data_IF_438918102136
#
_entry.id   IF_438918102136
#
_cell.length_a   1.000
_cell.length_b   1.000
_cell.length_c   1.000
_cell.angle_alpha   90.00
_cell.angle_beta   90.00
_cell.angle_gamma   90.00
#
_symmetry.space_group_name_H-M   'P 1'
#
loop_
_entity.id
_entity.type
_entity.pdbx_description
1 polymer ?
2 non-polymer ?
3 non-polymer ?
4 non-polymer ?
5 water ?
#
# COMPACT_ATOMS: atom_id res chain seq x y z
N UNK A 4 9.91 4.82 -14.65
CA UNK A 4 8.62 4.82 -13.97
C UNK A 4 8.68 5.55 -12.66
N UNK A 5 7.90 6.62 -12.57
CA UNK A 5 7.88 7.45 -11.37
C UNK A 5 6.80 7.01 -10.41
N UNK A 6 7.21 6.70 -9.19
CA UNK A 6 6.29 6.40 -8.10
C UNK A 6 6.29 7.53 -7.06
N UNK A 7 5.10 8.01 -6.71
CA UNK A 7 4.96 8.93 -5.60
C UNK A 7 4.07 8.31 -4.53
N UNK A 8 4.40 8.57 -3.27
CA UNK A 8 3.53 8.20 -2.16
C UNK A 8 2.90 9.45 -1.58
N UNK A 9 1.58 9.40 -1.43
CA UNK A 9 0.83 10.52 -0.90
C UNK A 9 -0.02 10.15 0.30
N UNK A 10 0.33 10.68 1.47
CA UNK A 10 -0.51 10.56 2.65
C UNK A 10 -1.54 11.69 2.74
N UNK A 11 -2.76 11.32 3.06
CA UNK A 11 -3.89 12.23 3.07
C UNK A 11 -4.57 12.19 4.42
N UNK A 12 -4.57 13.31 5.13
CA UNK A 12 -5.03 13.35 6.50
C UNK A 12 -3.90 13.01 7.46
N UNK A 13 -4.19 13.10 8.77
CA UNK A 13 -3.18 12.94 9.80
C UNK A 13 -2.49 11.61 9.88
N UNK A 14 -3.27 10.52 9.88
CA UNK A 14 -2.71 9.19 9.88
C UNK A 14 -1.83 8.92 8.67
N UNK A 15 -2.35 9.22 7.48
CA UNK A 15 -1.62 9.04 6.25
C UNK A 15 -0.35 9.88 6.20
N UNK A 16 -0.39 11.03 6.87
CA UNK A 16 0.78 11.90 6.91
C UNK A 16 1.77 11.45 7.95
N UNK A 17 1.29 10.67 8.91
CA UNK A 17 2.21 10.05 9.86
C UNK A 17 2.88 8.87 9.20
N UNK A 18 2.19 8.22 8.28
CA UNK A 18 2.78 7.12 7.53
C UNK A 18 3.87 7.63 6.59
N UNK A 19 3.63 8.78 6.00
CA UNK A 19 4.62 9.39 5.12
C UNK A 19 5.87 9.77 5.92
N UNK A 20 5.67 10.25 7.14
CA UNK A 20 6.81 10.67 7.97
C UNK A 20 7.70 9.50 8.40
N UNK A 21 7.08 8.43 8.88
CA UNK A 21 7.82 7.26 9.34
C UNK A 21 8.51 6.50 8.20
N UNK A 22 7.81 6.30 7.09
CA UNK A 22 8.41 5.79 5.87
C UNK A 22 9.65 6.56 5.45
N UNK A 23 9.55 7.89 5.46
CA UNK A 23 10.68 8.76 5.11
C UNK A 23 11.86 8.60 6.07
N UNK A 24 11.58 8.58 7.36
CA UNK A 24 12.62 8.43 8.36
C UNK A 24 13.37 7.14 8.06
N UNK A 25 12.62 6.12 7.66
CA UNK A 25 13.18 4.84 7.26
C UNK A 25 14.16 4.97 6.10
N UNK A 26 13.98 5.99 5.28
CA UNK A 26 14.81 6.18 4.10
C UNK A 26 14.25 5.39 2.93
N UNK A 27 13.52 6.08 2.07
CA UNK A 27 12.95 5.44 0.88
C UNK A 27 13.40 6.22 -0.36
N UNK A 28 14.30 5.61 -1.13
CA UNK A 28 14.94 6.30 -2.26
C UNK A 28 14.14 6.20 -3.55
N UNK A 29 14.34 7.19 -4.42
CA UNK A 29 13.71 7.19 -5.76
C UNK A 29 12.17 7.32 -5.74
N UNK A 30 11.61 7.41 -4.54
CA UNK A 30 10.19 7.67 -4.35
C UNK A 30 9.96 9.09 -3.86
N UNK A 31 9.05 9.80 -4.50
CA UNK A 31 8.74 11.17 -4.10
C UNK A 31 7.57 11.13 -3.12
N UNK A 32 7.69 11.86 -2.02
CA UNK A 32 6.60 11.93 -1.04
C UNK A 32 5.76 13.21 -1.14
N UNK A 33 4.47 13.08 -0.88
CA UNK A 33 3.56 14.22 -0.91
C UNK A 33 2.64 14.20 0.32
N UNK A 34 2.70 15.26 1.13
CA UNK A 34 1.84 15.35 2.31
C UNK A 34 0.63 16.22 1.99
N UNK A 35 -0.57 15.66 2.16
CA UNK A 35 -1.78 16.45 1.98
C UNK A 35 -2.58 16.49 3.27
N UNK A 36 -2.84 17.68 3.78
CA UNK A 36 -3.69 17.81 4.97
C UNK A 36 -4.45 19.12 4.96
N UNK A 37 -5.59 19.15 5.62
CA UNK A 37 -6.26 20.39 5.93
C UNK A 37 -5.56 21.07 7.11
N UNK A 38 -5.17 20.26 8.08
CA UNK A 38 -4.53 20.75 9.30
C UNK A 38 -3.11 21.21 9.01
N UNK A 39 -2.94 22.52 8.88
CA UNK A 39 -1.65 23.11 8.58
C UNK A 39 -0.62 22.92 9.66
N UNK A 40 -1.09 22.82 10.90
CA UNK A 40 -0.18 22.59 12.02
C UNK A 40 0.67 21.34 11.86
N UNK A 41 0.04 20.24 11.43
CA UNK A 41 0.75 18.99 11.21
C UNK A 41 1.54 19.05 9.93
N UNK A 42 0.99 19.71 8.94
CA UNK A 42 1.59 19.75 7.62
C UNK A 42 2.96 20.40 7.72
N UNK A 43 3.06 21.39 8.61
CA UNK A 43 4.29 22.12 8.87
C UNK A 43 5.32 21.22 9.58
N UNK A 44 4.83 20.16 10.17
CA UNK A 44 5.70 19.20 10.82
C UNK A 44 6.12 18.05 9.90
N UNK A 45 5.57 18.03 8.69
CA UNK A 45 5.89 16.98 7.75
C UNK A 45 7.36 17.04 7.30
N UNK A 46 7.92 15.87 7.03
CA UNK A 46 9.25 15.78 6.43
C UNK A 46 9.09 15.51 4.95
N UNK A 47 7.83 15.47 4.50
CA UNK A 47 7.57 15.37 3.09
C UNK A 47 8.11 16.59 2.39
N UNK A 48 8.74 16.37 1.25
CA UNK A 48 9.32 17.43 0.46
C UNK A 48 8.21 18.25 -0.23
N UNK A 49 7.22 17.58 -0.82
CA UNK A 49 6.08 18.27 -1.43
C UNK A 49 4.85 18.34 -0.53
N UNK A 50 4.50 19.55 -0.07
CA UNK A 50 3.43 19.76 0.92
C UNK A 50 2.24 20.57 0.41
N UNK A 51 1.06 19.96 0.34
CA UNK A 51 -0.12 20.67 -0.12
C UNK A 51 -1.13 20.86 1.02
N UNK A 52 -1.44 22.10 1.34
CA UNK A 52 -2.48 22.41 2.32
C UNK A 52 -3.84 22.48 1.63
N UNK A 53 -4.79 21.64 2.04
CA UNK A 53 -6.10 21.69 1.38
C UNK A 53 -7.22 22.30 2.26
N UNK A 54 -8.13 23.01 1.61
CA UNK A 54 -9.30 23.58 2.28
C UNK A 54 -9.04 24.75 3.22
N UNK A 55 -8.01 25.53 2.91
CA UNK A 55 -7.65 26.71 3.70
C UNK A 55 -8.83 27.66 3.86
N UNK A 56 -9.47 27.99 2.75
CA UNK A 56 -10.72 28.74 2.79
C UNK A 56 -11.79 28.03 3.64
N UNK A 57 -11.90 26.72 3.49
CA UNK A 57 -12.93 25.93 4.14
C UNK A 57 -12.74 25.74 5.65
N UNK A 58 -11.53 25.44 6.06
CA UNK A 58 -11.27 25.07 7.45
C UNK A 58 -10.42 26.08 8.21
N UNK A 59 -9.77 26.98 7.47
CA UNK A 59 -8.89 28.00 8.02
C UNK A 59 -7.72 27.43 8.78
N UNK A 60 -7.08 26.40 8.20
CA UNK A 60 -5.87 25.85 8.78
C UNK A 60 -6.07 24.69 9.75
N UNK A 61 -7.34 24.41 10.07
CA UNK A 61 -7.68 23.33 10.99
C UNK A 61 -8.06 22.12 10.21
N UNK A 62 -8.27 21.02 10.93
CA UNK A 62 -8.77 19.79 10.35
C UNK A 62 -10.24 19.87 10.02
N UNK A 63 -10.79 18.72 9.65
CA UNK A 63 -12.14 18.64 9.09
C UNK A 63 -13.18 18.25 10.11
N UNK A 64 -12.76 18.20 11.37
CA UNK A 64 -13.61 17.91 12.51
C UNK A 64 -14.50 16.68 12.40
N UNK A 65 -13.97 15.61 11.80
CA UNK A 65 -14.68 14.33 11.66
C UNK A 65 -15.72 14.26 10.52
N UNK A 66 -15.87 15.37 9.80
CA UNK A 66 -16.90 15.49 8.77
C UNK A 66 -16.28 15.34 7.37
N UNK A 67 -16.44 14.16 6.75
CA UNK A 67 -15.75 13.80 5.52
C UNK A 67 -16.16 14.69 4.36
N UNK A 68 -17.31 15.35 4.52
CA UNK A 68 -17.84 16.26 3.52
C UNK A 68 -16.99 17.53 3.45
N UNK A 69 -16.37 17.87 4.57
CA UNK A 69 -15.35 18.93 4.61
C UNK A 69 -14.06 18.56 3.88
N UNK A 70 -13.49 17.41 4.21
CA UNK A 70 -12.30 16.94 3.52
C UNK A 70 -12.51 16.69 2.04
N UNK A 71 -13.68 16.18 1.67
CA UNK A 71 -13.99 16.00 0.26
C UNK A 71 -14.03 17.34 -0.50
N UNK A 72 -14.80 18.28 0.02
CA UNK A 72 -14.87 19.62 -0.56
C UNK A 72 -13.49 20.28 -0.61
N UNK A 73 -12.72 20.11 0.46
CA UNK A 73 -11.41 20.74 0.62
C UNK A 73 -10.43 20.35 -0.49
N UNK A 74 -10.55 19.11 -0.94
CA UNK A 74 -9.64 18.56 -1.95
C UNK A 74 -10.14 18.92 -3.32
N UNK A 75 -11.46 18.97 -3.44
CA UNK A 75 -12.08 19.47 -4.66
C UNK A 75 -11.61 20.92 -4.85
N UNK A 76 -11.72 21.73 -3.79
CA UNK A 76 -11.25 23.12 -3.78
C UNK A 76 -9.81 23.31 -4.28
N UNK A 77 -8.86 22.51 -3.79
CA UNK A 77 -7.46 22.62 -4.21
C UNK A 77 -7.13 21.63 -5.31
N UNK A 78 -8.11 21.32 -6.16
CA UNK A 78 -7.91 20.29 -7.18
C UNK A 78 -6.67 20.53 -8.02
N UNK A 79 -6.51 21.76 -8.51
CA UNK A 79 -5.38 22.07 -9.36
C UNK A 79 -4.04 21.85 -8.65
N UNK A 80 -4.04 22.11 -7.35
CA UNK A 80 -2.82 22.06 -6.55
C UNK A 80 -2.34 20.63 -6.45
N UNK A 81 -3.32 19.71 -6.35
CA UNK A 81 -3.05 18.28 -6.27
C UNK A 81 -2.61 17.73 -7.61
N UNK A 82 -3.25 18.19 -8.68
CA UNK A 82 -2.88 17.82 -10.03
C UNK A 82 -1.43 18.09 -10.33
N UNK A 83 -0.95 19.26 -9.95
CA UNK A 83 0.44 19.61 -10.19
C UNK A 83 1.45 18.77 -9.44
N UNK A 84 1.14 18.46 -8.20
CA UNK A 84 2.10 17.73 -7.38
C UNK A 84 2.17 16.31 -7.86
N UNK A 85 1.05 15.82 -8.39
CA UNK A 85 0.94 14.47 -8.90
C UNK A 85 1.66 14.36 -10.24
N UNK A 86 1.60 15.43 -11.01
CA UNK A 86 2.03 15.42 -12.41
C UNK A 86 3.40 14.78 -12.66
N UNK A 87 3.48 14.04 -13.77
CA UNK A 87 4.66 13.27 -14.11
C UNK A 87 4.69 11.85 -13.56
N UNK A 88 3.69 11.47 -12.77
CA UNK A 88 3.71 10.18 -12.06
C UNK A 88 3.23 9.03 -12.91
N UNK A 89 3.88 7.88 -12.77
CA UNK A 89 3.43 6.69 -13.48
C UNK A 89 2.56 5.88 -12.54
N UNK A 90 2.91 5.91 -11.27
CA UNK A 90 2.19 5.15 -10.28
C UNK A 90 2.14 5.91 -8.98
N UNK A 91 0.96 6.03 -8.40
CA UNK A 91 0.88 6.70 -7.11
C UNK A 91 0.26 5.83 -6.04
N UNK A 92 0.76 6.00 -4.83
CA UNK A 92 0.25 5.30 -3.67
C UNK A 92 -0.43 6.32 -2.79
N UNK A 93 -1.73 6.20 -2.62
CA UNK A 93 -2.47 7.09 -1.71
C UNK A 93 -2.76 6.37 -0.41
N UNK A 94 -2.24 6.91 0.68
CA UNK A 94 -2.35 6.27 1.98
C UNK A 94 -3.07 7.18 2.99
N UNK A 95 -4.02 6.61 3.71
CA UNK A 95 -4.88 7.43 4.55
C UNK A 95 -5.61 6.60 5.62
N UNK A 96 -5.99 7.26 6.70
CA UNK A 96 -6.75 6.62 7.74
C UNK A 96 -8.22 6.94 7.63
N UNK A 97 -9.01 5.93 7.29
CA UNK A 97 -10.45 6.11 7.11
C UNK A 97 -11.21 6.31 8.42
N UNK A 98 -12.14 7.26 8.42
CA UNK A 98 -12.96 7.51 9.58
C UNK A 98 -12.84 8.91 10.13
N UNK A 99 -11.96 9.72 9.57
CA UNK A 99 -11.82 11.10 9.99
C UNK A 99 -12.46 12.04 8.98
N UNK A 100 -12.28 13.35 9.15
CA UNK A 100 -12.91 14.30 8.25
C UNK A 100 -12.15 14.44 6.94
N UNK A 101 -10.84 14.26 7.04
CA UNK A 101 -9.95 14.60 5.94
C UNK A 101 -9.65 13.42 5.00
N UNK A 102 -9.14 12.32 5.54
CA UNK A 102 -8.86 11.15 4.73
C UNK A 102 -10.10 10.56 4.08
N UNK A 103 -11.15 10.39 4.87
CA UNK A 103 -12.37 9.74 4.40
C UNK A 103 -12.98 10.53 3.25
N UNK A 104 -12.74 11.83 3.24
CA UNK A 104 -13.30 12.67 2.22
C UNK A 104 -12.36 12.93 1.08
N UNK A 105 -11.16 13.39 1.41
CA UNK A 105 -10.22 13.90 0.43
C UNK A 105 -9.46 12.80 -0.31
N UNK A 106 -9.11 11.75 0.41
CA UNK A 106 -8.33 10.65 -0.17
C UNK A 106 -8.98 10.06 -1.41
N UNK A 107 -10.29 9.79 -1.38
CA UNK A 107 -10.87 9.28 -2.63
C UNK A 107 -10.86 10.30 -3.77
N UNK A 108 -10.95 11.59 -3.46
CA UNK A 108 -10.80 12.62 -4.48
C UNK A 108 -9.37 12.56 -5.02
N UNK A 109 -8.40 12.53 -4.12
CA UNK A 109 -7.01 12.48 -4.51
C UNK A 109 -6.71 11.27 -5.38
N UNK A 110 -7.31 10.14 -5.05
CA UNK A 110 -7.11 8.93 -5.81
C UNK A 110 -7.78 9.04 -7.16
N UNK A 111 -8.93 9.71 -7.21
CA UNK A 111 -9.63 9.92 -8.47
C UNK A 111 -8.76 10.66 -9.48
N UNK A 112 -8.23 11.78 -9.02
CA UNK A 112 -7.37 12.65 -9.80
C UNK A 112 -6.20 11.89 -10.37
N UNK A 113 -5.53 11.12 -9.52
CA UNK A 113 -4.35 10.37 -9.92
C UNK A 113 -4.63 9.46 -11.12
N UNK A 114 -5.73 8.73 -11.04
CA UNK A 114 -6.18 7.85 -12.10
C UNK A 114 -6.45 8.63 -13.39
N UNK A 115 -7.16 9.75 -13.26
CA UNK A 115 -7.45 10.61 -14.40
C UNK A 115 -6.17 11.12 -15.06
N UNK A 116 -5.11 11.28 -14.27
CA UNK A 116 -3.80 11.67 -14.78
C UNK A 116 -3.04 10.53 -15.43
N UNK A 117 -3.69 9.37 -15.51
CA UNK A 117 -3.10 8.21 -16.17
C UNK A 117 -2.14 7.43 -15.31
N UNK A 118 -2.04 7.79 -14.04
CA UNK A 118 -1.21 7.03 -13.09
C UNK A 118 -1.88 5.75 -12.58
N UNK A 119 -1.07 4.70 -12.40
CA UNK A 119 -1.55 3.50 -11.75
C UNK A 119 -1.74 3.84 -10.29
N UNK A 120 -2.97 3.77 -9.82
CA UNK A 120 -3.30 4.33 -8.52
C UNK A 120 -3.71 3.31 -7.49
N UNK A 121 -2.94 3.24 -6.40
CA UNK A 121 -3.14 2.25 -5.36
C UNK A 121 -3.33 2.90 -3.99
N UNK A 122 -4.37 2.45 -3.29
CA UNK A 122 -4.68 2.96 -1.97
C UNK A 122 -4.34 1.94 -0.91
N UNK A 123 -3.77 2.42 0.19
CA UNK A 123 -3.56 1.62 1.39
C UNK A 123 -4.21 2.39 2.52
N UNK A 124 -5.33 1.88 3.00
CA UNK A 124 -6.10 2.62 3.97
C UNK A 124 -6.38 1.76 5.20
N UNK A 125 -6.42 2.42 6.36
CA UNK A 125 -6.84 1.75 7.57
C UNK A 125 -8.34 1.89 7.85
N UNK A 126 -8.91 0.85 8.47
CA UNK A 126 -10.22 0.94 9.11
C UNK A 126 -9.95 1.24 10.57
N UNK A 127 -10.85 1.98 11.22
CA UNK A 127 -10.66 2.46 12.60
C UNK A 127 -10.86 1.37 13.63
N UNK A 128 -10.26 1.50 14.79
CA UNK A 128 -10.48 0.53 15.86
C UNK A 128 -11.96 0.44 16.23
N UNK A 129 -12.39 -0.73 16.70
CA UNK A 129 -13.77 -0.87 17.12
C UNK A 129 -14.06 0.01 18.34
N UNK A 130 -13.03 0.24 19.16
CA UNK A 130 -13.17 1.10 20.33
C UNK A 130 -13.43 2.58 20.01
N UNK A 131 -13.22 2.99 18.75
CA UNK A 131 -13.49 4.37 18.32
C UNK A 131 -14.98 4.61 18.11
N UNK A 132 -15.75 3.54 18.17
CA UNK A 132 -17.19 3.68 18.07
C UNK A 132 -17.74 3.23 16.76
N UNK A 133 -19.05 3.13 16.74
CA UNK A 133 -19.81 2.67 15.59
C UNK A 133 -19.86 3.72 14.50
N UNK A 134 -20.04 4.98 14.87
CA UNK A 134 -20.15 6.05 13.87
C UNK A 134 -18.88 6.19 13.03
N UNK A 135 -17.74 6.28 13.71
CA UNK A 135 -16.47 6.41 13.00
C UNK A 135 -16.20 5.21 12.07
N UNK A 136 -16.80 4.06 12.39
CA UNK A 136 -16.63 2.88 11.57
C UNK A 136 -17.50 2.90 10.31
N UNK A 137 -18.68 3.49 10.44
CA UNK A 137 -19.61 3.61 9.30
C UNK A 137 -19.06 4.64 8.31
N UNK A 138 -18.58 5.76 8.85
CA UNK A 138 -17.98 6.80 8.02
C UNK A 138 -16.80 6.26 7.25
N UNK A 139 -15.99 5.45 7.92
CA UNK A 139 -14.81 4.89 7.31
C UNK A 139 -15.21 3.97 6.18
N UNK A 140 -16.25 3.18 6.43
CA UNK A 140 -16.80 2.25 5.45
C UNK A 140 -17.16 3.00 4.17
N UNK A 141 -17.87 4.10 4.29
CA UNK A 141 -18.21 4.89 3.13
C UNK A 141 -16.93 5.35 2.42
N UNK A 142 -15.91 5.73 3.19
CA UNK A 142 -14.66 6.16 2.62
C UNK A 142 -13.98 5.04 1.88
N UNK A 143 -13.97 3.86 2.48
CA UNK A 143 -13.43 2.67 1.84
C UNK A 143 -14.12 2.34 0.50
N UNK A 144 -15.45 2.47 0.49
CA UNK A 144 -16.24 2.33 -0.73
C UNK A 144 -15.91 3.39 -1.79
N UNK A 145 -15.72 4.62 -1.34
CA UNK A 145 -15.30 5.69 -2.24
C UNK A 145 -13.90 5.39 -2.76
N UNK A 146 -13.01 4.99 -1.86
CA UNK A 146 -11.66 4.59 -2.26
C UNK A 146 -11.69 3.53 -3.35
N UNK A 147 -12.42 2.45 -3.10
CA UNK A 147 -12.56 1.37 -4.08
C UNK A 147 -12.99 1.91 -5.44
N UNK A 148 -13.92 2.85 -5.43
CA UNK A 148 -14.51 3.32 -6.67
C UNK A 148 -13.63 4.36 -7.36
N UNK A 149 -12.53 4.74 -6.72
CA UNK A 149 -11.63 5.73 -7.31
C UNK A 149 -10.26 5.16 -7.65
N UNK A 150 -9.95 3.99 -7.14
CA UNK A 150 -8.60 3.44 -7.33
C UNK A 150 -8.48 2.39 -8.43
N UNK A 151 -7.25 1.97 -8.71
CA UNK A 151 -7.02 0.78 -9.49
C UNK A 151 -7.10 -0.47 -8.57
N UNK A 152 -6.32 -0.47 -7.49
CA UNK A 152 -6.40 -1.54 -6.49
C UNK A 152 -6.44 -0.98 -5.09
N UNK A 153 -6.99 -1.74 -4.14
CA UNK A 153 -7.09 -1.28 -2.77
C UNK A 153 -6.67 -2.32 -1.73
N UNK A 154 -5.84 -1.88 -0.80
CA UNK A 154 -5.51 -2.69 0.36
C UNK A 154 -6.11 -2.05 1.58
N UNK A 155 -6.92 -2.80 2.31
CA UNK A 155 -7.49 -2.30 3.56
C UNK A 155 -6.86 -2.94 4.80
N UNK A 156 -6.35 -2.10 5.69
CA UNK A 156 -5.77 -2.57 6.96
C UNK A 156 -6.63 -2.17 8.14
N UNK A 157 -7.51 -3.08 8.60
CA UNK A 157 -8.30 -2.83 9.81
C UNK A 157 -7.41 -2.66 11.04
N UNK A 158 -7.43 -1.46 11.64
CA UNK A 158 -6.65 -1.17 12.82
C UNK A 158 -6.85 -2.20 13.93
N UNK A 159 -8.04 -2.83 13.99
CA UNK A 159 -8.31 -3.90 14.95
C UNK A 159 -7.36 -5.08 14.83
N UNK A 160 -6.85 -5.31 13.63
CA UNK A 160 -5.90 -6.39 13.42
C UNK A 160 -4.64 -6.22 14.25
N UNK A 161 -4.32 -4.99 14.62
CA UNK A 161 -3.10 -4.73 15.39
C UNK A 161 -3.20 -5.39 16.77
N UNK A 162 -4.43 -5.51 17.26
CA UNK A 162 -4.69 -6.12 18.55
C UNK A 162 -4.33 -7.61 18.51
N UNK A 163 -4.44 -8.21 17.33
CA UNK A 163 -4.01 -9.59 17.14
C UNK A 163 -2.51 -9.77 17.33
N UNK A 164 -1.73 -8.74 17.01
CA UNK A 164 -0.29 -8.89 16.96
C UNK A 164 0.48 -8.23 18.12
N UNK A 165 -0.21 -7.70 19.11
CA UNK A 165 0.51 -7.16 20.25
C UNK A 165 0.26 -7.93 21.54
N UNK A 166 1.17 -7.86 22.49
CA UNK A 166 0.83 -8.20 23.85
C UNK A 166 0.39 -6.92 24.53
N UNK A 167 -0.01 -7.02 25.79
CA UNK A 167 -0.63 -5.93 26.54
C UNK A 167 0.24 -4.70 26.77
N UNK A 168 1.55 -4.86 26.58
CA UNK A 168 2.48 -3.76 26.80
C UNK A 168 3.16 -3.20 25.54
N UNK A 169 2.98 -3.85 24.40
CA UNK A 169 3.51 -3.34 23.13
C UNK A 169 3.05 -1.90 22.91
N UNK A 170 4.00 -0.99 22.75
CA UNK A 170 3.53 0.40 22.59
C UNK A 170 2.70 0.64 21.32
N UNK A 171 1.75 1.57 21.38
CA UNK A 171 0.91 1.89 20.23
C UNK A 171 1.72 2.26 18.99
N UNK A 172 2.73 3.12 19.16
CA UNK A 172 3.58 3.52 18.05
C UNK A 172 4.32 2.36 17.41
N UNK A 173 4.58 1.31 18.18
CA UNK A 173 5.25 0.13 17.66
C UNK A 173 4.28 -0.77 16.89
N UNK A 174 3.03 -0.79 17.35
CA UNK A 174 1.96 -1.45 16.61
C UNK A 174 1.76 -0.72 15.29
N UNK A 175 1.91 0.60 15.31
CA UNK A 175 1.67 1.37 14.11
C UNK A 175 2.66 1.11 12.98
N UNK A 176 3.94 1.09 13.30
CA UNK A 176 4.92 0.89 12.24
C UNK A 176 4.83 -0.51 11.65
N UNK A 177 4.25 -1.44 12.40
CA UNK A 177 3.87 -2.74 11.86
C UNK A 177 2.94 -2.55 10.67
N UNK A 178 1.95 -1.69 10.82
CA UNK A 178 1.07 -1.37 9.70
C UNK A 178 1.80 -0.62 8.57
N UNK A 179 2.74 0.27 8.91
CA UNK A 179 3.53 0.99 7.92
C UNK A 179 4.10 0.06 6.86
N UNK A 180 4.56 -1.12 7.30
CA UNK A 180 5.30 -2.06 6.46
C UNK A 180 4.57 -2.55 5.25
N UNK A 181 3.26 -2.57 5.34
CA UNK A 181 2.44 -3.08 4.27
C UNK A 181 2.73 -2.21 3.06
N UNK A 182 2.42 -0.93 3.19
CA UNK A 182 2.69 0.02 2.14
C UNK A 182 4.18 0.09 1.84
N UNK A 183 5.01 0.22 2.87
CA UNK A 183 6.44 0.42 2.61
C UNK A 183 7.11 -0.68 1.78
N UNK A 184 6.86 -1.94 2.15
CA UNK A 184 7.34 -3.07 1.36
C UNK A 184 6.72 -3.11 -0.03
N UNK A 185 5.43 -2.77 -0.10
CA UNK A 185 4.78 -2.69 -1.38
C UNK A 185 5.58 -1.77 -2.28
N UNK A 186 5.79 -0.54 -1.84
CA UNK A 186 6.51 0.45 -2.64
C UNK A 186 7.97 0.05 -2.97
N UNK A 187 8.73 -0.39 -1.97
CA UNK A 187 10.12 -0.77 -2.20
C UNK A 187 10.17 -1.97 -3.13
N UNK A 188 9.22 -2.87 -2.91
CA UNK A 188 9.18 -4.06 -3.73
C UNK A 188 9.00 -3.78 -5.20
N UNK A 189 7.99 -2.97 -5.51
CA UNK A 189 7.72 -2.56 -6.87
C UNK A 189 8.88 -1.70 -7.41
N UNK A 190 9.62 -1.07 -6.50
CA UNK A 190 10.74 -0.25 -6.94
C UNK A 190 11.94 -1.08 -7.43
N UNK A 191 12.25 -2.17 -6.74
CA UNK A 191 13.34 -3.06 -7.15
C UNK A 191 13.06 -3.71 -8.48
N UNK A 192 11.89 -4.36 -8.55
CA UNK A 192 11.36 -4.96 -9.78
C UNK A 192 11.66 -4.09 -11.02
N UNK A 193 11.18 -2.86 -11.02
CA UNK A 193 11.49 -1.88 -12.06
C UNK A 193 13.00 -1.65 -12.27
N UNK A 194 13.71 -1.49 -11.16
CA UNK A 194 15.11 -1.12 -11.21
C UNK A 194 16.01 -2.19 -11.84
N UNK A 195 15.75 -3.46 -11.53
CA UNK A 195 16.65 -4.53 -11.92
C UNK A 195 16.08 -5.41 -13.03
N UNK A 196 16.95 -5.87 -13.93
CA UNK A 196 16.56 -6.84 -14.95
C UNK A 196 16.79 -8.27 -14.46
N UNK A 197 15.73 -8.97 -14.06
CA UNK A 197 15.91 -10.33 -13.54
C UNK A 197 16.21 -11.36 -14.64
N UNK A 198 16.60 -12.57 -14.24
CA UNK A 198 16.81 -13.61 -15.23
C UNK A 198 15.49 -14.16 -15.77
N UNK A 199 14.42 -14.00 -15.01
CA UNK A 199 13.09 -14.07 -15.60
C UNK A 199 12.40 -12.76 -15.21
N UNK A 200 12.37 -11.84 -16.15
CA UNK A 200 12.07 -10.46 -15.86
C UNK A 200 10.59 -10.02 -15.86
N UNK A 201 10.27 -9.32 -14.78
CA UNK A 201 9.01 -8.61 -14.63
C UNK A 201 9.29 -7.09 -14.72
N UNK A 202 8.40 -6.34 -15.35
CA UNK A 202 8.54 -4.89 -15.33
C UNK A 202 7.24 -4.16 -15.05
N UNK A 203 7.24 -2.83 -15.14
CA UNK A 203 6.08 -2.03 -14.80
C UNK A 203 4.83 -2.37 -15.61
N UNK A 204 5.03 -2.85 -16.84
CA UNK A 204 3.91 -3.26 -17.67
C UNK A 204 3.25 -4.50 -17.08
N UNK A 205 4.02 -5.34 -16.42
CA UNK A 205 3.48 -6.55 -15.79
C UNK A 205 2.75 -6.13 -14.52
N UNK A 206 3.29 -5.11 -13.86
CA UNK A 206 2.65 -4.54 -12.68
C UNK A 206 1.31 -3.93 -13.05
N UNK A 207 1.28 -3.18 -14.15
CA UNK A 207 0.05 -2.55 -14.63
C UNK A 207 -1.00 -3.58 -15.00
N UNK A 208 -0.55 -4.66 -15.64
CA UNK A 208 -1.46 -5.73 -16.05
C UNK A 208 -2.18 -6.33 -14.84
N UNK A 209 -1.45 -6.51 -13.74
CA UNK A 209 -1.98 -7.18 -12.56
C UNK A 209 -2.78 -6.23 -11.64
N UNK A 210 -2.42 -4.95 -11.62
CA UNK A 210 -3.07 -4.04 -10.66
C UNK A 210 -4.12 -3.09 -11.24
N UNK A 211 -4.11 -2.85 -12.55
CA UNK A 211 -5.00 -1.85 -13.09
C UNK A 211 -6.45 -2.33 -13.14
N UNK A 212 -7.36 -1.47 -12.68
CA UNK A 212 -8.80 -1.73 -12.69
C UNK A 212 -9.15 -3.10 -12.16
N UNK A 213 -8.80 -3.33 -10.90
CA UNK A 213 -9.00 -4.62 -10.28
C UNK A 213 -10.01 -4.57 -9.15
N UNK A 214 -9.63 -3.96 -8.03
CA UNK A 214 -10.50 -3.96 -6.87
C UNK A 214 -9.61 -4.20 -5.68
N UNK A 215 -9.93 -5.21 -4.87
CA UNK A 215 -9.09 -5.56 -3.72
C UNK A 215 -7.75 -6.13 -4.15
N UNK A 216 -6.76 -5.99 -3.27
CA UNK A 216 -5.41 -6.42 -3.56
C UNK A 216 -4.68 -6.94 -2.32
N UNK A 217 -3.77 -7.88 -2.55
CA UNK A 217 -2.84 -8.31 -1.52
C UNK A 217 -1.41 -7.97 -1.92
N UNK A 218 -0.65 -7.34 -1.03
CA UNK A 218 0.76 -7.19 -1.27
C UNK A 218 1.59 -7.77 -0.12
N UNK A 219 2.53 -8.64 -0.46
CA UNK A 219 3.26 -9.37 0.55
C UNK A 219 4.66 -9.80 0.16
N UNK A 220 5.46 -10.10 1.17
CA UNK A 220 6.83 -10.52 0.99
C UNK A 220 7.18 -11.50 2.12
N UNK A 221 8.01 -12.49 1.84
CA UNK A 221 8.45 -13.43 2.85
C UNK A 221 9.94 -13.68 2.70
N UNK A 222 10.64 -13.77 3.83
CA UNK A 222 12.03 -14.18 3.79
C UNK A 222 12.22 -15.47 4.61
N UNK A 223 13.01 -16.39 4.08
CA UNK A 223 13.47 -17.53 4.83
C UNK A 223 14.80 -18.05 4.31
N UNK A 224 15.44 -18.88 5.11
CA UNK A 224 16.61 -19.64 4.71
C UNK A 224 16.40 -20.98 5.38
N UNK A 225 17.39 -21.86 5.31
CA UNK A 225 17.21 -23.20 5.85
C UNK A 225 16.55 -24.12 4.84
N UNK A 226 16.00 -25.23 5.31
CA UNK A 226 15.69 -26.29 4.36
C UNK A 226 14.30 -26.31 3.72
N UNK A 227 13.32 -25.67 4.35
CA UNK A 227 12.06 -25.53 3.67
C UNK A 227 11.88 -24.06 3.23
N UNK A 228 13.01 -23.41 2.95
CA UNK A 228 13.04 -21.96 2.78
C UNK A 228 12.00 -21.45 1.80
N UNK A 229 11.91 -22.11 0.64
CA UNK A 229 11.05 -21.64 -0.43
C UNK A 229 9.60 -21.70 -0.01
N UNK A 230 9.23 -22.80 0.61
CA UNK A 230 7.87 -22.97 1.04
C UNK A 230 7.60 -22.08 2.25
N UNK A 231 8.63 -21.90 3.08
CA UNK A 231 8.52 -21.01 4.23
C UNK A 231 8.35 -19.57 3.77
N UNK A 232 9.25 -19.10 2.92
CA UNK A 232 9.16 -17.73 2.44
C UNK A 232 7.83 -17.44 1.76
N UNK A 233 7.37 -18.39 0.94
CA UNK A 233 6.07 -18.29 0.23
C UNK A 233 4.85 -18.23 1.16
N UNK A 234 4.89 -18.99 2.24
CA UNK A 234 3.85 -18.91 3.25
C UNK A 234 3.79 -17.51 3.91
N UNK A 235 4.94 -16.93 4.19
CA UNK A 235 5.00 -15.62 4.83
C UNK A 235 4.47 -14.50 3.93
N UNK A 236 4.68 -14.67 2.64
CA UNK A 236 4.33 -13.64 1.65
C UNK A 236 2.82 -13.55 1.45
N UNK A 237 2.10 -14.60 1.81
CA UNK A 237 0.64 -14.60 1.74
C UNK A 237 0.01 -14.66 3.13
N UNK A 238 0.84 -14.66 4.16
CA UNK A 238 0.38 -14.50 5.55
C UNK A 238 -0.34 -13.16 5.70
N UNK A 239 -1.45 -13.12 6.44
CA UNK A 239 -2.21 -11.86 6.47
C UNK A 239 -2.78 -11.43 7.79
N UNK A 240 -1.94 -11.41 8.83
CA UNK A 240 -2.46 -11.08 10.17
C UNK A 240 -3.14 -9.71 10.19
N UNK A 241 -2.58 -8.74 9.45
CA UNK A 241 -3.11 -7.38 9.39
C UNK A 241 -4.00 -7.15 8.17
N UNK A 242 -4.15 -8.16 7.33
CA UNK A 242 -4.87 -7.93 6.06
C UNK A 242 -6.36 -8.29 6.14
N UNK A 243 -7.18 -7.46 5.49
CA UNK A 243 -8.61 -7.69 5.36
C UNK A 243 -8.90 -8.58 4.16
N UNK A 244 -8.30 -8.22 3.05
CA UNK A 244 -8.30 -9.05 1.85
C UNK A 244 -7.22 -10.13 1.95
N UNK A 245 -7.63 -11.38 2.21
CA UNK A 245 -6.71 -12.53 2.23
C UNK A 245 -6.39 -13.05 0.81
N UNK A 246 -5.33 -13.85 0.71
CA UNK A 246 -4.90 -14.45 -0.55
C UNK A 246 -5.97 -15.35 -1.21
N UNK A 247 -6.86 -15.90 -0.40
CA UNK A 247 -7.79 -16.88 -0.89
C UNK A 247 -8.82 -16.23 -1.80
N UNK A 248 -8.96 -16.77 -3.01
CA UNK A 248 -9.92 -16.27 -3.97
C UNK A 248 -9.29 -15.61 -5.17
N UNK A 249 -7.96 -15.53 -5.21
CA UNK A 249 -7.25 -14.71 -6.21
C UNK A 249 -7.15 -15.24 -7.67
N UNK A 250 -7.66 -14.46 -8.63
CA UNK A 250 -7.53 -14.82 -10.05
C UNK A 250 -6.14 -14.51 -10.67
N UNK A 251 -5.56 -13.36 -10.30
CA UNK A 251 -4.25 -12.97 -10.80
C UNK A 251 -3.18 -12.87 -9.72
N UNK A 252 -1.98 -13.34 -10.04
CA UNK A 252 -0.83 -13.13 -9.15
C UNK A 252 0.39 -12.71 -9.93
N UNK A 253 1.06 -11.64 -9.49
CA UNK A 253 2.41 -11.36 -9.92
C UNK A 253 3.31 -11.87 -8.80
N UNK A 254 4.25 -12.74 -9.14
CA UNK A 254 5.09 -13.35 -8.12
C UNK A 254 6.54 -13.30 -8.50
N UNK A 255 7.39 -13.05 -7.51
CA UNK A 255 8.83 -13.07 -7.76
C UNK A 255 9.67 -13.73 -6.67
N UNK A 256 10.65 -14.51 -7.10
CA UNK A 256 11.56 -15.13 -6.15
C UNK A 256 12.97 -14.62 -6.36
N UNK A 257 13.54 -14.07 -5.29
CA UNK A 257 14.93 -13.70 -5.33
C UNK A 257 15.68 -14.64 -4.41
N UNK A 258 16.78 -15.18 -4.93
CA UNK A 258 17.71 -15.98 -4.15
C UNK A 258 19.10 -15.80 -4.73
N UNK A 259 20.05 -16.56 -4.19
CA UNK A 259 21.39 -16.58 -4.72
C UNK A 259 21.52 -17.70 -5.73
N UNK A 260 22.75 -17.93 -6.19
CA UNK A 260 23.06 -18.95 -7.18
C UNK A 260 22.46 -20.34 -6.92
N UNK A 261 22.10 -20.64 -5.67
CA UNK A 261 21.66 -21.99 -5.35
C UNK A 261 20.16 -22.18 -5.60
N UNK A 262 19.48 -21.11 -5.99
CA UNK A 262 18.07 -21.15 -6.26
C UNK A 262 17.82 -22.29 -7.21
N UNK A 263 16.96 -23.21 -6.84
CA UNK A 263 16.72 -24.36 -7.69
C UNK A 263 15.33 -24.29 -8.31
N UNK A 264 15.22 -24.86 -9.50
CA UNK A 264 13.96 -24.96 -10.24
C UNK A 264 12.87 -25.59 -9.38
N UNK A 265 13.25 -26.63 -8.65
CA UNK A 265 12.35 -27.39 -7.80
C UNK A 265 11.74 -26.56 -6.70
N UNK A 266 12.57 -25.77 -6.02
CA UNK A 266 12.05 -24.98 -4.91
C UNK A 266 11.19 -23.83 -5.38
N UNK A 267 11.44 -23.36 -6.60
CA UNK A 267 10.60 -22.33 -7.22
C UNK A 267 9.20 -22.87 -7.55
N UNK A 268 9.14 -24.12 -8.01
CA UNK A 268 7.83 -24.74 -8.22
C UNK A 268 7.08 -24.94 -6.91
N UNK A 269 7.82 -25.24 -5.85
CA UNK A 269 7.24 -25.42 -4.51
C UNK A 269 6.57 -24.15 -4.05
N UNK A 270 7.30 -23.04 -4.19
CA UNK A 270 6.81 -21.74 -3.78
C UNK A 270 5.59 -21.32 -4.60
N UNK A 271 5.64 -21.54 -5.92
CA UNK A 271 4.51 -21.15 -6.77
C UNK A 271 3.29 -22.02 -6.51
N UNK A 272 3.53 -23.30 -6.22
CA UNK A 272 2.44 -24.22 -5.97
C UNK A 272 1.69 -23.77 -4.73
N UNK A 273 2.45 -23.43 -3.69
CA UNK A 273 1.92 -22.85 -2.46
C UNK A 273 0.96 -21.71 -2.70
N UNK A 274 1.34 -20.76 -3.55
CA UNK A 274 0.52 -19.58 -3.75
C UNK A 274 -0.73 -19.97 -4.52
N UNK A 275 -0.51 -20.47 -5.73
CA UNK A 275 -1.58 -20.93 -6.61
C UNK A 275 -2.61 -21.80 -5.85
N UNK A 276 -2.13 -22.39 -4.77
CA UNK A 276 -2.91 -23.31 -3.97
C UNK A 276 -3.75 -22.58 -2.96
N UNK A 277 -3.14 -21.56 -2.38
CA UNK A 277 -3.71 -20.91 -1.20
C UNK A 277 -4.81 -20.01 -1.70
N UNK A 278 -4.60 -19.47 -2.90
CA UNK A 278 -5.65 -18.78 -3.61
C UNK A 278 -6.80 -19.77 -3.71
N UNK A 279 -6.45 -21.03 -4.02
CA UNK A 279 -7.46 -22.08 -4.28
C UNK A 279 -8.38 -21.53 -5.38
N UNK A 280 -7.77 -21.09 -6.47
CA UNK A 280 -8.49 -20.60 -7.63
C UNK A 280 -7.61 -20.84 -8.83
N UNK A 281 -8.13 -20.52 -10.01
CA UNK A 281 -7.35 -20.71 -11.21
C UNK A 281 -6.59 -19.43 -11.53
N UNK A 282 -5.61 -19.17 -10.67
CA UNK A 282 -4.70 -18.03 -10.78
C UNK A 282 -4.00 -17.91 -12.13
N UNK A 283 -4.24 -16.78 -12.82
CA UNK A 283 -3.39 -16.35 -13.94
C UNK A 283 -2.13 -15.62 -13.47
N UNK A 284 -1.03 -16.36 -13.38
CA UNK A 284 0.20 -15.89 -12.77
C UNK A 284 1.18 -15.28 -13.74
N UNK A 285 1.98 -14.37 -13.20
CA UNK A 285 3.06 -13.74 -13.95
C UNK A 285 4.29 -13.95 -13.08
N UNK A 286 5.14 -14.87 -13.53
CA UNK A 286 6.25 -15.34 -12.73
C UNK A 286 7.57 -14.65 -13.07
N UNK A 287 8.41 -14.48 -12.07
CA UNK A 287 9.65 -13.81 -12.29
C UNK A 287 10.65 -14.39 -11.35
N UNK A 288 11.92 -14.32 -11.70
CA UNK A 288 12.99 -14.78 -10.84
C UNK A 288 14.11 -13.79 -10.89
N UNK A 289 14.79 -13.60 -9.76
CA UNK A 289 16.05 -12.86 -9.70
C UNK A 289 17.12 -13.68 -9.02
N UNK A 290 18.32 -13.61 -9.57
CA UNK A 290 19.50 -14.21 -8.95
C UNK A 290 20.43 -13.11 -8.48
N UNK A 291 20.50 -12.95 -7.17
CA UNK A 291 21.41 -12.02 -6.53
C UNK A 291 22.49 -12.81 -5.79
N UNK A 292 23.67 -12.99 -6.43
CA UNK A 292 24.75 -13.85 -5.92
C UNK A 292 25.25 -13.34 -4.58
N UNK A 293 24.80 -12.16 -4.20
CA UNK A 293 25.04 -11.58 -2.89
C UNK A 293 24.26 -12.33 -1.80
N UNK A 294 23.04 -12.73 -2.15
CA UNK A 294 22.06 -13.17 -1.14
C UNK A 294 22.43 -14.48 -0.45
N UNK A 295 23.22 -15.31 -1.17
CA UNK A 295 23.68 -16.60 -0.65
C UNK A 295 22.55 -17.56 -0.24
N UNK A 296 22.27 -17.63 1.05
CA UNK A 296 21.38 -18.63 1.60
C UNK A 296 19.95 -18.13 1.86
N UNK A 297 19.74 -16.81 1.78
CA UNK A 297 18.38 -16.27 1.95
C UNK A 297 17.53 -16.43 0.71
N UNK A 298 16.23 -16.58 0.91
CA UNK A 298 15.28 -16.61 -0.21
C UNK A 298 14.17 -15.56 0.00
N UNK A 299 13.92 -14.74 -1.01
CA UNK A 299 12.86 -13.77 -0.86
C UNK A 299 11.75 -14.13 -1.81
N UNK A 300 10.51 -14.10 -1.33
CA UNK A 300 9.34 -14.35 -2.19
C UNK A 300 8.38 -13.18 -2.10
N UNK A 301 7.97 -12.63 -3.23
CA UNK A 301 7.07 -11.48 -3.18
C UNK A 301 5.80 -11.70 -4.00
N UNK A 302 4.68 -11.24 -3.47
CA UNK A 302 3.39 -11.43 -4.12
C UNK A 302 2.60 -10.13 -4.27
N UNK A 303 2.02 -9.95 -5.45
CA UNK A 303 0.92 -9.03 -5.60
C UNK A 303 -0.23 -9.82 -6.18
N UNK A 304 -1.27 -10.06 -5.39
CA UNK A 304 -2.41 -10.83 -5.87
C UNK A 304 -3.66 -9.97 -5.92
N UNK A 305 -4.39 -10.06 -7.02
CA UNK A 305 -5.68 -9.38 -7.18
C UNK A 305 -6.70 -10.32 -7.83
N UNK A 306 -7.74 -9.73 -8.41
CA UNK A 306 -8.76 -10.49 -9.13
C UNK A 306 -9.77 -11.26 -8.29
N UNK A 307 -10.17 -10.71 -7.15
CA UNK A 307 -11.11 -11.42 -6.31
C UNK A 307 -12.55 -11.23 -6.79
X LIG B 1 12.94 -5.60 -13.93
X LIG C 1 -8.04 12.87 9.58
X LIG C 1 -9.21 13.77 9.81
X LIG C 1 -8.29 12.03 8.36
X LIG C 1 -6.75 13.65 9.44
X LIG C 1 -7.99 11.94 10.88
X LIG C 1 -6.86 10.83 11.09
X LIG C 1 -6.28 10.32 9.79
X LIG C 1 -5.77 11.37 11.97
X LIG C 1 -7.79 9.77 11.86
X LIG C 1 -8.71 8.94 11.16
X LIG C 1 -8.57 7.48 11.55
X LIG C 1 -7.28 7.01 11.13
X LIG C 1 -8.61 7.32 13.06
X LIG C 1 -9.93 6.96 13.48
X LIG C 1 -7.56 6.25 13.38
X LIG C 1 -8.13 4.94 13.43
X LIG C 1 -6.68 6.21 12.15
X LIG C 1 -5.27 6.65 12.38
X LIG C 1 -4.82 7.88 12.64
X LIG C 1 -3.47 7.91 12.76
X LIG C 1 -3.03 6.65 12.56
X LIG C 1 -1.72 5.94 12.53
X LIG C 1 -0.65 6.57 12.73
X LIG C 1 -1.72 4.63 12.28
X LIG C 1 -2.87 3.94 12.07
X LIG C 1 -2.80 2.60 11.84
X LIG C 1 -4.10 4.51 12.08
X LIG C 1 -4.23 5.84 12.31
X LIG D 1 5.73 -6.72 -2.30
X LIG D 1 7.09 -6.67 -2.44
X LIG D 1 12.15 -10.51 -12.12
X LIG D 1 11.19 -8.72 -9.55
X LIG D 1 12.32 -8.68 -10.51
X LIG D 1 13.61 -8.14 -9.99
X LIG D 1 13.71 -7.71 -8.67
X LIG D 1 10.00 -9.18 -9.93
X LIG D 1 12.16 -9.19 -11.93
X LIG D 1 12.04 -8.38 -12.86
X LIG D 1 11.40 -8.25 -8.16
X LIG D 1 12.65 -7.75 -7.77
X LIG D 1 14.68 -8.08 -10.79
X LIG D 1 10.37 -8.26 -7.26
X LIG D 1 10.42 -7.32 -6.20
X LIG D 1 9.13 -7.21 -5.41
X LIG D 1 7.60 -7.46 -6.24
X LIG D 1 6.74 -7.20 -4.82
X LIG D 1 5.41 -7.23 -4.63
X LIG D 1 4.91 -7.00 -3.40
X LIG D 1 5.08 -6.41 -0.68
X LIG D 1 7.64 -6.91 -3.68
X LIG D 1 8.95 -6.95 -4.09
#
# INVERSE_FOLDING_TARGET
GHMATLKVIGVGGGGNNAVNRMIDHGMNNVEFIAINTDGQALNLSKAESKIQIGEKLTRGLGAGANPEIGKKAAEESREQIEDAIQGADMVFVTSGMGGGTGTGAAPVVAKIAKEMGALTVGVVTRPFSFEGRKRQTQAAAGVEAMKAAVDTLIVIPNDRLLDIVDKSTPMMEAFKEADNVLRQGVQGISDLIAVSGEVNLDFADVKTIMSNQGSALMGIGVSSGENRAVEAAKKAISSPLLETSIVGAQGVLMNITGGESLSLFEAQEAADIVQDAADEDVNMIFGTVINPELQDEIVVTVIATGFD
CA CA
GDP PB O1B O2B O3B O3A PA O1A O2A O5' C5' C4' O4' C3' O3' C2' O2' C1' N9 C8 N7 C5 C6 O6 N1 C2 N2 N3 C4
9PC C11 C12 N C13 C1 C2 C3 F1 C O C5 C4 F O1 C6 C7 S C9 N2 C10 CL C8 N1
#
